data_IF_662079385276
#
_entry.id   IF_662079385276
#
_cell.length_a   1.000
_cell.length_b   1.000
_cell.length_c   1.000
_cell.angle_alpha   90.00
_cell.angle_beta   90.00
_cell.angle_gamma   90.00
#
_symmetry.space_group_name_H-M   'P 1'
#
loop_
_entity.id
_entity.type
_entity.pdbx_description
1 polymer ?
#
# COMPACT_ATOMS: atom_id res chain seq x y z
N UNK A 1 -19.45 44.92 64.65
CA UNK A 1 -18.99 46.67 65.61
C UNK A 1 -17.99 46.98 64.91
N UNK A 2 -18.70 48.11 64.04
CA UNK A 2 -16.84 48.75 63.99
C UNK A 2 -16.63 48.09 62.33
N UNK A 3 -17.20 48.62 60.78
CA UNK A 3 -17.22 50.07 60.52
C UNK A 3 -15.89 50.65 60.04
N UNK A 4 -14.99 50.98 59.32
CA UNK A 4 -14.54 52.41 58.14
C UNK A 4 -14.22 52.09 56.73
N UNK A 5 -15.39 52.62 56.05
CA UNK A 5 -14.32 53.64 55.21
C UNK A 5 -13.22 53.87 54.23
N UNK A 6 -13.42 53.55 52.75
CA UNK A 6 -13.66 54.82 52.03
C UNK A 6 -11.66 55.04 51.72
N UNK A 7 -11.35 54.74 50.43
CA UNK A 7 -10.68 56.00 49.94
C UNK A 7 -10.78 55.66 48.29
N UNK A 8 -11.57 56.21 47.64
CA UNK A 8 -11.03 56.33 46.05
C UNK A 8 -10.05 56.95 46.01
N UNK A 9 -8.93 56.42 44.89
CA UNK A 9 -8.07 57.20 44.58
C UNK A 9 -8.19 56.86 42.57
N UNK A 10 -8.88 57.64 41.90
CA UNK A 10 -8.86 57.97 40.26
C UNK A 10 -7.19 58.14 40.23
N UNK A 11 -6.61 57.01 39.32
CA UNK A 11 -5.52 57.67 38.53
C UNK A 11 -5.76 57.00 36.99
N UNK A 12 -5.95 57.62 36.32
CA UNK A 12 -6.13 57.65 34.40
C UNK A 12 -4.25 57.87 34.16
N UNK A 13 -4.57 56.98 33.86
CA UNK A 13 -3.22 57.04 32.88
C UNK A 13 -3.18 56.08 31.26
N UNK A 14 -3.14 56.65 30.46
CA UNK A 14 -3.04 56.22 28.65
C UNK A 14 -2.77 55.14 28.94
N UNK A 15 -3.34 54.64 28.07
CA UNK A 15 -2.86 53.25 27.18
C UNK A 15 -2.52 53.31 25.75
N UNK A 16 -0.98 53.29 25.28
CA UNK A 16 -0.50 52.74 24.54
C UNK A 16 -1.02 52.01 23.49
N UNK A 17 -1.61 52.10 22.26
CA UNK A 17 -2.10 51.36 21.50
C UNK A 17 -0.89 50.75 21.04
N UNK A 18 -0.16 49.22 21.32
CA UNK A 18 0.50 48.91 20.34
C UNK A 18 -0.07 47.83 19.65
N UNK A 19 0.13 48.09 18.32
CA UNK A 19 -0.40 47.21 17.32
C UNK A 19 1.03 46.27 17.10
N UNK A 20 0.08 45.23 18.00
CA UNK A 20 0.15 43.59 17.46
C UNK A 20 0.24 43.35 15.97
N UNK A 21 1.68 43.25 15.62
CA UNK A 21 1.03 42.60 13.97
C UNK A 21 0.07 41.19 13.93
N UNK A 22 -0.55 40.80 13.80
CA UNK A 22 -0.84 39.47 13.48
C UNK A 22 -0.60 39.01 12.23
N UNK A 23 0.94 38.24 12.58
CA UNK A 23 1.46 37.69 11.58
C UNK A 23 0.33 36.26 11.53
N UNK A 24 0.09 35.85 10.14
CA UNK A 24 -0.45 34.80 10.00
C UNK A 24 0.29 33.52 10.03
N UNK A 25 -0.37 32.77 10.78
CA UNK A 25 1.08 31.52 11.04
C UNK A 25 0.45 30.54 9.67
N UNK A 26 1.60 30.30 9.03
CA UNK A 26 1.47 29.37 7.75
C UNK A 26 1.11 28.12 8.23
N UNK A 27 -0.78 28.01 7.63
CA UNK A 27 -1.08 26.72 7.62
C UNK A 27 -0.23 25.63 7.25
N UNK A 28 0.64 24.75 7.96
CA UNK A 28 1.25 23.82 7.30
C UNK A 28 -0.09 22.78 6.33
N UNK A 29 0.71 22.88 4.86
CA UNK A 29 -0.11 22.20 4.03
C UNK A 29 0.00 20.81 4.38
N UNK A 30 -0.77 20.09 4.34
CA UNK A 30 -1.04 18.55 4.24
C UNK A 30 -0.71 18.80 2.92
N UNK A 31 1.11 17.60 3.12
CA UNK A 31 1.61 17.17 1.78
C UNK A 31 0.47 16.13 0.95
N UNK A 32 -0.70 17.02 0.24
CA UNK A 32 -1.11 16.43 -0.34
C UNK A 32 -0.45 15.14 -1.60
N UNK A 33 -0.36 14.48 -1.47
CA UNK A 33 0.72 13.58 -2.54
C UNK A 33 -0.13 14.10 -3.50
N UNK A 34 0.27 15.01 -4.79
CA UNK A 34 -0.08 15.25 -5.96
C UNK A 34 0.40 13.58 -6.98
N UNK A 35 -0.94 13.53 -7.77
CA UNK A 35 -0.55 12.39 -8.71
C UNK A 35 0.86 12.76 -9.35
N UNK A 36 1.63 12.01 -9.88
CA UNK A 36 2.96 12.33 -10.32
C UNK A 36 2.49 12.45 -11.39
N UNK A 37 1.99 13.24 -12.51
CA UNK A 37 1.69 13.14 -14.31
C UNK A 37 3.00 13.07 -14.59
N UNK A 38 2.97 11.75 -15.50
CA UNK A 38 3.63 11.02 -16.37
C UNK A 38 4.53 9.97 -15.69
N UNK A 39 3.77 8.78 -14.52
CA UNK A 39 4.45 7.99 -14.27
C UNK A 39 3.68 6.88 -14.80
N UNK A 40 4.23 5.69 -15.61
CA UNK A 40 3.65 4.86 -15.98
C UNK A 40 2.87 3.89 -14.84
N UNK A 41 1.69 3.03 -14.68
CA UNK A 41 0.84 2.76 -13.95
C UNK A 41 1.84 1.63 -13.48
N UNK A 42 2.11 1.44 -12.09
CA UNK A 42 2.90 0.68 -11.85
C UNK A 42 1.92 -0.17 -10.35
N UNK A 43 2.24 -1.33 -10.15
CA UNK A 43 1.69 -2.50 -9.74
C UNK A 43 1.98 -2.51 -7.96
N UNK A 44 1.25 -2.02 -7.06
CA UNK A 44 2.00 -2.25 -5.36
C UNK A 44 1.73 -3.60 -5.38
N UNK A 45 2.70 -3.88 -4.50
CA UNK A 45 3.14 -5.36 -3.95
C UNK A 45 2.38 -5.29 -2.46
N UNK A 46 1.54 -5.71 -2.16
CA UNK A 46 0.35 -5.95 -0.63
C UNK A 46 0.17 -6.16 0.63
N UNK A 47 0.68 -6.67 1.58
CA UNK A 47 0.62 -7.41 2.90
C UNK A 47 -0.12 -6.71 3.64
N UNK A 48 -0.93 -7.51 4.15
CA UNK A 48 -1.25 -7.18 6.24
C UNK A 48 -0.29 -6.18 6.59
N UNK A 49 -0.66 -5.35 7.37
CA UNK A 49 -0.35 -4.41 8.25
C UNK A 49 0.68 -5.10 9.60
N UNK A 50 0.13 -5.82 10.03
CA UNK A 50 1.04 -6.70 10.60
C UNK A 50 2.16 -7.35 10.63
N UNK A 51 1.93 -7.49 9.44
CA UNK A 51 3.14 -8.20 8.68
C UNK A 51 4.05 -7.58 8.83
N UNK A 52 5.64 -8.26 9.50
CA UNK A 52 6.61 -7.39 9.65
C UNK A 52 7.54 -7.09 8.62
N UNK A 53 7.49 -7.90 7.73
CA UNK A 53 8.21 -7.83 6.53
C UNK A 53 8.06 -6.66 5.54
N UNK A 54 8.94 -6.07 5.32
CA UNK A 54 9.13 -4.31 4.52
C UNK A 54 9.85 -4.39 3.28
N UNK A 55 10.05 -5.87 3.01
CA UNK A 55 11.49 -5.69 1.87
C UNK A 55 11.18 -7.37 1.32
N UNK A 56 10.92 -7.55 -0.15
CA UNK A 56 11.09 -8.77 -0.89
C UNK A 56 12.19 -8.60 -1.83
N UNK A 57 12.64 -9.55 -2.31
CA UNK A 57 13.91 -9.77 -3.53
C UNK A 57 12.64 -9.91 -4.49
N UNK A 58 12.98 -9.91 -5.71
CA UNK A 58 11.89 -10.15 -6.63
C UNK A 58 11.77 -12.02 -6.77
N UNK A 59 13.32 -12.27 -6.56
CA UNK A 59 13.15 -13.80 -6.97
C UNK A 59 12.08 -14.55 -5.56
N UNK A 60 12.40 -13.90 -4.37
CA UNK A 60 11.22 -14.18 -3.51
C UNK A 60 9.81 -13.92 -3.29
N UNK A 61 9.69 -12.71 -3.55
CA UNK A 61 8.10 -12.48 -4.42
C UNK A 61 7.87 -13.34 -5.51
N UNK A 62 8.33 -13.94 -6.29
CA UNK A 62 8.33 -14.63 -7.66
C UNK A 62 7.75 -16.17 -6.82
N UNK A 63 9.01 -16.80 -6.29
CA UNK A 63 9.04 -17.99 -5.33
C UNK A 63 7.06 -17.97 -4.62
N UNK A 64 6.90 -17.06 -3.70
CA UNK A 64 5.55 -16.83 -2.92
C UNK A 64 4.76 -16.98 -3.76
N UNK A 65 4.46 -15.81 -5.36
CA UNK A 65 3.39 -16.04 -6.06
C UNK A 65 3.14 -17.35 -6.79
N UNK A 66 4.32 -18.15 -7.21
CA UNK A 66 4.24 -19.22 -7.87
C UNK A 66 4.05 -20.64 -6.74
N UNK A 67 3.85 -20.05 -5.47
CA UNK A 67 3.36 -21.43 -4.88
C UNK A 67 4.72 -22.10 -3.88
N UNK A 68 5.66 -21.75 -4.47
CA UNK A 68 6.63 -23.15 -4.20
C UNK A 68 7.30 -22.73 -2.50
N UNK A 69 6.49 -21.17 -1.71
CA UNK A 69 6.83 -21.18 -0.68
C UNK A 69 5.33 -20.94 0.09
N UNK A 70 5.22 -21.47 0.97
CA UNK A 70 4.13 -21.15 2.06
C UNK A 70 3.96 -20.86 3.30
N UNK A 71 5.11 -20.75 3.77
CA UNK A 71 5.19 -19.62 5.00
C UNK A 71 6.10 -18.45 4.91
N UNK A 72 5.55 -17.50 5.61
CA UNK A 72 6.50 -15.91 5.80
C UNK A 72 7.64 -16.35 6.75
N UNK A 73 8.90 -15.67 6.61
CA UNK A 73 10.01 -16.27 7.93
C UNK A 73 9.40 -16.82 8.94
N UNK A 74 8.76 -15.67 9.70
CA UNK A 74 8.13 -15.79 10.86
C UNK A 74 7.08 -17.09 10.98
N UNK A 75 6.92 -17.76 10.35
CA UNK A 75 6.15 -18.98 10.55
C UNK A 75 5.07 -18.95 10.08
N UNK A 76 4.30 -17.69 9.75
CA UNK A 76 2.40 -17.53 9.24
C UNK A 76 2.81 -17.80 7.83
N UNK A 77 1.34 -19.08 7.62
CA UNK A 77 1.00 -18.95 6.44
C UNK A 77 0.79 -18.38 5.29
N UNK A 78 1.46 -17.87 4.24
CA UNK A 78 1.13 -17.06 2.81
C UNK A 78 -0.46 -17.47 2.74
N UNK A 79 -0.93 -16.43 2.34
CA UNK A 79 -2.44 -16.74 1.61
C UNK A 79 -1.54 -15.62 0.25
N UNK A 80 -2.45 -15.52 -1.06
CA UNK A 80 -1.41 -15.29 -2.02
C UNK A 80 -3.30 -15.03 -2.69
N UNK A 81 -3.42 -12.98 -3.04
CA UNK A 81 -4.42 -13.20 -3.58
C UNK A 81 -3.80 -12.79 -4.81
N UNK A 82 -4.94 -12.99 -6.08
CA UNK A 82 -4.90 -13.20 -7.41
C UNK A 82 -6.08 -12.82 -8.16
N UNK A 83 -6.53 -11.71 -8.92
CA UNK A 83 -7.26 -10.80 -9.45
C UNK A 83 -8.18 -11.79 -10.67
N UNK A 84 -9.43 -12.28 -10.47
CA UNK A 84 -10.02 -12.59 -11.90
C UNK A 84 -9.40 -12.65 -13.46
N UNK A 85 -9.43 -13.00 -13.92
CA UNK A 85 -9.55 -12.81 -15.35
C UNK A 85 -10.06 -11.83 -16.36
N UNK A 86 -9.05 -11.68 -17.27
CA UNK A 86 -9.35 -9.79 -17.55
C UNK A 86 -9.50 -8.49 -17.25
N UNK A 87 -8.56 -8.80 -15.93
CA UNK A 87 -8.46 -7.01 -15.49
C UNK A 87 -6.37 -7.04 -15.63
N UNK A 88 -6.49 -6.07 -16.16
CA UNK A 88 -5.22 -5.52 -16.50
C UNK A 88 -4.16 -6.01 -15.56
N UNK A 89 -4.49 -5.25 -14.06
CA UNK A 89 -3.21 -6.11 -13.14
C UNK A 89 -3.24 -7.62 -12.98
N UNK A 90 -4.16 -8.83 -13.35
CA UNK A 90 -3.75 -9.57 -13.77
C UNK A 90 -2.77 -10.09 -14.61
N UNK A 91 -3.18 -9.38 -15.97
CA UNK A 91 -1.99 -9.84 -16.75
C UNK A 91 -0.78 -8.89 -16.76
N UNK A 92 -1.13 -7.86 -16.08
CA UNK A 92 0.32 -7.26 -15.83
C UNK A 92 1.04 -8.10 -14.63
N UNK A 93 0.66 -8.57 -14.16
CA UNK A 93 1.13 -9.91 -13.16
C UNK A 93 1.29 -11.20 -13.92
N UNK A 94 0.76 -11.49 -14.33
CA UNK A 94 1.25 -12.72 -15.57
C UNK A 94 2.30 -12.36 -15.84
N UNK A 95 2.37 -11.49 -16.48
CA UNK A 95 3.51 -10.83 -17.59
C UNK A 95 4.86 -11.09 -16.81
N UNK A 96 4.93 -10.17 -15.73
CA UNK A 96 6.34 -9.83 -14.92
C UNK A 96 6.61 -10.42 -14.46
N UNK A 97 5.78 -11.16 -13.32
CA UNK A 97 6.07 -12.15 -11.80
C UNK A 97 5.78 -13.64 -12.04
N UNK A 98 4.82 -13.86 -13.25
CA UNK A 98 4.77 -15.32 -13.67
C UNK A 98 5.65 -15.80 -14.94
N UNK A 99 5.68 -14.72 -15.60
CA UNK A 99 6.37 -14.91 -17.04
C UNK A 99 5.41 -15.95 -17.56
N UNK A 100 4.39 -15.85 -17.47
CA UNK A 100 2.93 -17.72 -18.38
C UNK A 100 2.07 -16.58 -19.00
N UNK A 101 1.86 -17.21 -20.00
CA UNK A 101 0.37 -17.06 -20.45
C UNK A 101 -0.73 -17.52 -19.00
N UNK A 102 -2.34 -16.87 -19.54
CA UNK A 102 -3.55 -17.81 -18.94
C UNK A 102 -3.41 -19.30 -18.72
N UNK A 103 -3.38 -19.74 -19.86
CA UNK A 103 -3.43 -21.63 -20.02
C UNK A 103 -2.29 -21.53 -19.24
N UNK A 104 -1.26 -21.41 -19.53
CA UNK A 104 0.44 -21.80 -18.45
C UNK A 104 -0.30 -21.69 -17.12
N UNK A 105 -0.27 -20.64 -16.56
CA UNK A 105 -0.47 -20.58 -15.48
C UNK A 105 -1.42 -21.39 -14.43
N UNK A 106 -2.70 -21.97 -15.30
CA UNK A 106 -3.53 -23.01 -14.90
C UNK A 106 -3.07 -24.09 -14.85
N UNK A 107 -2.49 -24.75 -15.82
CA UNK A 107 -1.66 -25.64 -15.59
C UNK A 107 -0.62 -25.77 -14.80
N UNK A 108 0.32 -24.67 -14.64
CA UNK A 108 1.09 -24.52 -13.45
C UNK A 108 0.75 -24.99 -12.08
N UNK A 109 -0.24 -24.36 -11.19
CA UNK A 109 -1.17 -24.58 -10.25
C UNK A 109 -1.85 -25.97 -10.74
N UNK A 110 -2.36 -26.57 -11.77
CA UNK A 110 -2.99 -28.14 -11.53
C UNK A 110 -1.91 -29.05 -11.61
N UNK A 111 -0.70 -28.94 -12.30
CA UNK A 111 -0.12 -30.18 -12.19
C UNK A 111 1.11 -29.65 -11.15
N UNK A 112 1.26 -28.52 -10.38
CA UNK A 112 2.27 -28.41 -9.48
C UNK A 112 2.03 -28.90 -8.08
N UNK A 113 0.11 -28.48 -8.16
CA UNK A 113 -0.66 -29.55 -6.85
C UNK A 113 -0.29 -30.72 -6.77
N UNK A 114 -0.51 -31.71 -7.90
CA UNK A 114 -0.47 -32.87 -7.88
C UNK A 114 0.93 -33.27 -7.89
N UNK A 115 1.97 -32.96 -8.30
CA UNK A 115 3.08 -33.40 -8.06
C UNK A 115 3.97 -32.79 -6.75
N UNK A 116 3.22 -32.28 -6.01
CA UNK A 116 3.90 -30.94 -4.73
C UNK A 116 4.32 -30.23 -5.02
N UNK A 117 4.94 -30.02 -6.42
CA UNK A 117 5.92 -29.20 -6.34
C UNK A 117 4.92 -27.11 -6.37
N UNK A 118 3.78 -27.12 -5.61
CA UNK A 118 3.32 -26.04 -5.01
C UNK A 118 2.63 -26.77 -3.56
N UNK A 119 2.71 -25.53 -2.75
CA UNK A 119 2.23 -25.53 -1.87
C UNK A 119 0.92 -25.22 -1.46
N UNK A 120 0.87 -23.81 -2.20
CA UNK A 120 -0.17 -22.93 -1.85
C UNK A 120 -0.84 -22.78 -3.51
N UNK A 121 -2.20 -22.93 -3.51
CA UNK A 121 -2.96 -21.56 -5.12
C UNK A 121 -3.53 -20.64 -4.34
N UNK A 122 -2.63 -19.23 -5.62
CA UNK A 122 -3.73 -18.50 -5.40
C UNK A 122 -5.51 -18.32 -5.11
N UNK A 123 -5.57 -17.41 -3.82
CA UNK A 123 -6.99 -17.17 -4.42
C UNK A 123 -7.16 -16.11 -5.44
N UNK A 124 -8.21 -16.51 -6.10
CA UNK A 124 -8.92 -15.48 -6.76
C UNK A 124 -10.25 -14.87 -6.73
N UNK A 125 -10.10 -13.46 -6.50
CA UNK A 125 -10.77 -12.56 -6.19
C UNK A 125 -11.07 -11.32 -7.35
N UNK A 126 -12.65 -11.10 -7.15
CA UNK A 126 -13.02 -10.28 -8.28
C UNK A 126 -12.80 -8.86 -8.72
N UNK A 127 -11.78 -8.16 -7.56
CA UNK A 127 -11.79 -7.06 -7.45
C UNK A 127 -10.95 -6.27 -6.67
N UNK A 128 -10.31 -5.23 -7.47
CA UNK A 128 -9.23 -4.68 -6.14
C UNK A 128 -9.50 -4.18 -4.82
N UNK A 129 -10.76 -3.78 -4.71
CA UNK A 129 -11.54 -3.51 -3.59
C UNK A 129 -12.00 -4.96 -2.65
N UNK A 130 -11.50 -5.87 -3.11
CA UNK A 130 -11.86 -7.45 -2.61
C UNK A 130 -10.52 -7.78 -2.00
N UNK A 131 -9.08 -7.51 -3.05
CA UNK A 131 -8.20 -8.11 -3.14
C UNK A 131 -7.65 -7.02 -1.49
N UNK A 132 -7.92 -5.87 -1.71
CA UNK A 132 -7.26 -4.98 -0.22
C UNK A 132 -8.57 -5.96 0.60
N UNK A 133 -9.79 -6.11 0.86
CA UNK A 133 -10.27 -6.31 1.91
C UNK A 133 -9.72 -7.88 2.22
N UNK A 134 -9.53 -8.65 1.84
CA UNK A 134 -8.92 -10.12 1.35
C UNK A 134 -7.51 -9.54 2.44
N UNK A 135 -6.76 -8.76 1.95
CA UNK A 135 -5.40 -8.78 2.57
C UNK A 135 -5.56 -7.95 4.08
N UNK A 136 -6.17 -6.72 4.33
CA UNK A 136 -6.50 -6.44 5.59
C UNK A 136 -7.15 -7.35 7.09
N UNK A 137 -7.48 -8.49 6.22
CA UNK A 137 -8.52 -9.40 6.91
C UNK A 137 -7.46 -10.84 7.52
N UNK A 138 -6.77 -10.97 6.06
CA UNK A 138 -5.88 -12.15 7.02
C UNK A 138 -4.54 -11.38 6.65
N UNK A 139 -3.80 -11.84 7.96
CA UNK A 139 -2.19 -11.36 8.57
C UNK A 139 -1.10 -11.65 7.62
N UNK A 140 -1.58 -13.46 7.06
CA UNK A 140 -0.36 -14.02 5.88
C UNK A 140 -0.77 -13.52 5.00
N UNK A 141 -1.57 -12.80 4.26
CA UNK A 141 -2.04 -12.24 2.91
C UNK A 141 -1.16 -11.47 2.36
N UNK A 142 -0.98 -11.48 0.87
CA UNK A 142 -0.16 -11.20 -0.30
C UNK A 142 -0.80 -10.67 -1.27
N UNK A 143 -0.96 -9.61 -1.55
CA UNK A 143 -1.29 -9.48 -3.20
C UNK A 143 -0.75 -8.54 -3.62
N UNK A 144 -1.30 -7.80 -5.11
CA UNK A 144 -1.16 -6.92 -5.59
C UNK A 144 -2.14 -5.69 -6.14
N UNK A 145 -2.37 -4.54 -6.57
CA UNK A 145 -2.93 -3.31 -6.50
C UNK A 145 -2.40 -2.35 -7.01
N UNK A 146 -3.24 -1.78 -8.24
CA UNK A 146 -2.43 -0.21 -8.58
C UNK A 146 -1.91 0.17 -7.56
N UNK A 147 -0.93 0.89 -7.82
CA UNK A 147 -0.42 1.95 -6.59
C UNK A 147 -1.12 2.71 -6.47
N UNK A 148 -1.83 3.38 -7.27
CA UNK A 148 -2.97 4.78 -6.85
C UNK A 148 -3.92 4.31 -5.77
N UNK A 149 -4.17 2.97 -6.34
CA UNK A 149 -5.52 2.34 -5.20
C UNK A 149 -5.48 1.49 -3.99
N UNK A 150 -3.88 1.95 -3.28
CA UNK A 150 -3.84 1.26 -2.39
C UNK A 150 -3.75 2.25 -1.71
N UNK A 151 -4.46 2.10 -0.34
CA UNK A 151 -4.36 3.03 0.81
C UNK A 151 -3.97 2.40 2.42
N UNK A 152 -4.07 3.24 3.38
CA UNK A 152 -3.85 2.66 4.95
C UNK A 152 -3.81 1.54 5.73
N UNK A 153 -5.31 0.90 4.83
CA UNK A 153 -5.94 -0.61 5.24
C UNK A 153 -4.36 -1.42 5.12
N UNK A 154 -3.69 -1.56 4.48
CA UNK A 154 -2.81 -2.32 3.42
C UNK A 154 -1.33 -1.82 3.91
N UNK A 155 -0.24 -2.48 3.60
CA UNK A 155 0.89 -2.25 3.73
C UNK A 155 1.58 -2.20 2.51
N UNK A 156 2.35 -1.43 1.53
CA UNK A 156 3.40 -1.08 0.64
C UNK A 156 4.40 -2.48 1.24
N UNK A 157 4.99 -3.32 0.20
CA UNK A 157 6.37 -4.24 0.49
C UNK A 157 7.10 -3.83 -0.77
N UNK A 158 8.79 -3.01 -0.13
CA UNK A 158 9.33 -2.82 -1.37
C UNK A 158 9.61 -4.06 -2.10
N UNK A 159 10.37 -3.81 -3.55
CA UNK A 159 10.75 -4.98 -4.27
C UNK A 159 12.27 -4.62 -4.58
N UNK A 160 13.07 -5.58 -4.41
CA UNK A 160 15.01 -5.19 -4.61
C UNK A 160 14.89 -3.72 -3.93
N UNK A 161 13.98 -3.45 -2.58
CA UNK A 161 14.39 -1.98 -1.93
C UNK A 161 13.71 -1.04 -2.55
N UNK A 162 12.75 -1.44 -3.64
CA UNK A 162 12.15 -0.10 -4.20
C UNK A 162 10.55 -0.30 -4.05
N UNK A 163 9.94 1.67 -4.01
CA UNK A 163 8.67 1.26 -3.48
C UNK A 163 8.27 1.60 -4.89
N UNK A 164 7.16 1.58 -5.38
CA UNK A 164 6.04 1.64 -6.63
C UNK A 164 6.49 3.21 -7.76
N UNK A 165 6.51 4.01 -6.57
CA UNK A 165 6.93 5.22 -7.31
C UNK A 165 8.44 5.36 -7.41
N UNK A 166 9.46 4.69 -7.43
CA UNK A 166 10.85 5.12 -7.38
C UNK A 166 11.60 4.14 -8.65
N UNK A 167 12.57 5.03 -9.17
CA UNK A 167 13.33 4.88 -10.32
C UNK A 167 13.13 2.97 -10.44
N UNK A 168 13.36 2.11 -10.74
CA UNK A 168 14.11 1.01 -11.12
C UNK A 168 13.06 0.12 -10.77
N UNK A 169 12.19 0.29 -9.79
CA UNK A 169 10.69 -0.21 -9.68
C UNK A 169 10.82 -0.99 -10.91
N UNK A 170 10.55 -2.52 -10.81
CA UNK A 170 10.32 -3.85 -11.97
C UNK A 170 8.66 -4.27 -12.11
N UNK A 171 7.71 -3.74 -11.53
CA UNK A 171 6.30 -3.98 -11.60
C UNK A 171 5.28 -2.61 -12.53
N UNK A 172 5.72 -2.69 -13.41
CA UNK A 172 4.94 -1.55 -14.30
C UNK A 172 3.51 -2.35 -14.86
N UNK A 173 2.90 -1.75 -15.36
CA UNK A 173 1.80 -2.05 -16.13
C UNK A 173 1.85 -1.56 -17.43
N UNK A 174 2.21 -2.18 -18.03
CA UNK A 174 2.32 -2.13 -19.74
C UNK A 174 1.13 -1.01 -20.38
N UNK A 175 1.12 0.04 -20.21
CA UNK A 175 -0.29 0.09 -21.08
C UNK A 175 -0.58 -0.35 -22.52
N UNK A 176 0.04 -1.00 -23.23
CA UNK A 176 0.25 -1.66 -24.68
C UNK A 176 -0.17 -3.13 -24.52
N UNK A 177 -0.62 -3.53 -23.04
CA UNK A 177 -1.44 -5.23 -22.84
C UNK A 177 -2.44 -4.96 -23.54
N UNK A 178 -3.24 -3.35 -23.51
CA UNK A 178 -4.78 -3.14 -23.80
C UNK A 178 -5.05 -2.92 -24.88
N UNK A 179 -4.43 -3.19 -26.13
CA UNK A 179 -5.12 -3.21 -27.15
C UNK A 179 -5.10 -4.17 -28.23
#
# INVERSE_FOLDING_TARGET
>A
MKMVRVMRVLVALAVPFLLLKFLPKPAGGAAGVSPRAGSEPSLAIVINRVNPTDNLSFAELRKIFLGERSHWPHGRRIAVAMLQQGQPEREAVLHAIYRMTEDQYHEHFLKGLFTGEVFISPKTLESPTVVRKFVFNAPGAIGYLKADDVDESVKIVRIDGHLPDEKDYRLQIDAQLNR
#
